data_IF_695391681067
#
_entry.id   IF_695391681067
#
_cell.length_a   1.000
_cell.length_b   1.000
_cell.length_c   1.000
_cell.angle_alpha   90.00
_cell.angle_beta   90.00
_cell.angle_gamma   90.00
#
_symmetry.space_group_name_H-M   'P 1'
#
loop_
_entity.id
_entity.type
_entity.pdbx_description
1 polymer ?
#
# COMPACT_ATOMS: atom_id res chain seq x y z
N UNK A 1 6.19 1.49 -12.41
CA UNK A 1 5.25 0.97 -11.85
C UNK A 1 4.95 0.98 -10.39
N UNK A 2 4.87 2.12 -9.96
CA UNK A 2 4.82 2.08 -8.00
C UNK A 2 3.86 0.87 -7.80
N UNK A 3 4.83 0.12 -6.65
CA UNK A 3 4.35 -0.70 -5.63
C UNK A 3 3.86 0.02 -4.36
N UNK A 4 2.21 -0.81 -4.61
CA UNK A 4 1.64 -0.12 -3.00
C UNK A 4 1.50 -1.12 -2.08
N UNK A 5 1.84 -1.08 -1.62
CA UNK A 5 1.32 -1.94 0.38
C UNK A 5 0.18 -1.93 1.13
N UNK A 6 -0.63 -2.92 0.54
CA UNK A 6 -1.54 -2.76 1.35
C UNK A 6 -1.32 -3.84 2.54
N UNK A 7 -2.95 -4.02 3.13
CA UNK A 7 -2.86 -4.83 4.69
C UNK A 7 -4.55 -4.85 5.61
N UNK A 8 -4.76 -6.10 4.83
CA UNK A 8 -6.04 -6.47 5.16
C UNK A 8 -6.59 -6.67 6.62
N UNK A 9 -7.52 -5.52 6.88
CA UNK A 9 -7.97 -5.72 8.48
C UNK A 9 -8.62 -6.75 9.42
N UNK A 10 -8.84 -8.14 8.10
CA UNK A 10 -9.71 -8.82 9.01
C UNK A 10 -8.81 -10.01 9.17
N UNK A 11 -8.25 -10.46 8.40
CA UNK A 11 -7.09 -11.65 8.40
C UNK A 11 -5.47 -10.86 8.68
N UNK A 12 -5.13 -9.80 8.76
CA UNK A 12 -4.20 -9.01 9.47
C UNK A 12 -2.82 -9.24 7.89
N UNK A 13 -3.15 -9.55 6.94
CA UNK A 13 -2.26 -10.35 5.96
C UNK A 13 -1.71 -8.80 4.99
N UNK A 14 -0.09 -8.26 4.66
CA UNK A 14 -0.36 -7.64 4.27
C UNK A 14 0.34 -7.89 2.60
N UNK A 15 0.10 -7.61 1.77
CA UNK A 15 -0.07 -7.63 0.46
C UNK A 15 0.68 -6.30 0.00
N UNK A 16 2.03 -7.01 -1.77
CA UNK A 16 1.92 -5.78 -2.63
C UNK A 16 1.37 -5.58 -3.78
N UNK A 17 0.49 -4.48 -4.52
CA UNK A 17 0.15 -4.16 -5.15
C UNK A 17 1.00 -3.29 -6.34
N UNK A 18 1.33 -3.70 -7.56
CA UNK A 18 2.04 -2.80 -8.86
C UNK A 18 0.63 -2.05 -9.28
N UNK A 19 0.59 -0.70 -9.22
CA UNK A 19 -0.52 0.01 -9.87
C UNK A 19 0.25 1.41 -11.01
N UNK A 20 -0.84 1.33 -11.86
CA UNK A 20 0.05 2.97 -12.70
C UNK A 20 -0.58 4.09 -11.91
N UNK A 21 -0.19 5.10 -12.17
CA UNK A 21 -1.05 6.38 -11.47
C UNK A 21 -2.42 6.42 -12.10
N UNK A 22 -2.69 6.24 -13.25
CA UNK A 22 -3.97 6.68 -14.26
C UNK A 22 -4.95 5.10 -13.28
N UNK A 23 -4.40 4.52 -12.94
CA UNK A 23 -5.84 3.40 -12.18
C UNK A 23 -5.67 3.44 -10.77
N UNK A 24 -5.14 4.70 -9.49
CA UNK A 24 -4.53 4.28 -8.60
C UNK A 24 -5.94 4.72 -7.80
N UNK A 25 -6.76 5.32 -8.28
CA UNK A 25 -8.10 6.36 -7.76
C UNK A 25 -9.19 4.98 -7.53
N UNK A 26 -9.23 3.91 -8.94
CA UNK A 26 -10.26 2.80 -8.84
C UNK A 26 -10.00 1.53 -8.67
N UNK A 27 -8.84 1.16 -8.09
CA UNK A 27 -8.52 -0.08 -7.82
C UNK A 27 -8.93 -0.26 -6.08
N UNK A 28 -9.58 -0.94 -5.37
CA UNK A 28 -9.57 -1.51 -4.45
C UNK A 28 -9.51 -2.74 -4.43
N UNK A 29 -7.82 -2.88 -3.89
CA UNK A 29 -7.67 -4.32 -3.85
C UNK A 29 -8.00 -5.38 -2.50
N UNK A 30 -8.38 -6.54 -2.85
CA UNK A 30 -9.40 -7.15 -2.43
C UNK A 30 -8.32 -8.03 -1.62
N UNK A 31 -8.23 -8.82 -0.64
CA UNK A 31 -7.36 -9.37 0.12
C UNK A 31 -7.03 -10.93 -0.36
N UNK A 32 -6.18 -11.67 -1.21
CA UNK A 32 -6.35 -12.81 -1.91
C UNK A 32 -6.27 -14.09 -1.14
N UNK A 33 -5.90 -13.70 0.39
CA UNK A 33 -6.15 -14.76 1.30
C UNK A 33 -7.33 -15.54 2.06
N UNK A 34 -8.82 -13.99 2.03
CA UNK A 34 -10.04 -14.22 2.81
C UNK A 34 -10.81 -13.38 1.48
N UNK A 35 -10.55 -12.88 0.71
CA UNK A 35 -11.95 -12.22 0.01
C UNK A 35 -12.16 -11.06 0.47
N UNK A 36 -11.63 -10.53 1.40
CA UNK A 36 -12.07 -9.51 2.13
C UNK A 36 -12.10 -8.03 1.67
N UNK A 37 -13.08 -7.31 1.86
CA UNK A 37 -12.94 -5.53 0.94
C UNK A 37 -11.89 -5.12 1.88
N UNK A 38 -12.18 -5.22 3.19
CA UNK A 38 -11.26 -4.25 4.27
C UNK A 38 -10.32 -4.20 4.23
N UNK A 39 -9.37 -3.49 3.49
CA UNK A 39 -7.92 -3.64 3.13
C UNK A 39 -7.56 -2.16 2.94
N UNK A 40 -6.41 -1.78 4.23
CA UNK A 40 -5.69 -0.68 4.35
C UNK A 40 -4.71 -0.50 3.60
N UNK A 41 -4.62 0.83 3.04
CA UNK A 41 -3.05 1.02 2.56
C UNK A 41 -1.88 1.60 3.15
N UNK A 42 -0.57 0.82 3.54
CA UNK A 42 0.43 0.93 4.31
C UNK A 42 0.89 2.38 3.54
N UNK A 43 0.82 3.45 4.26
CA UNK A 43 1.67 4.50 4.10
C UNK A 43 3.32 3.95 3.95
N UNK A 44 4.43 3.76 3.42
CA UNK A 44 5.92 3.98 2.84
C UNK A 44 5.94 4.80 3.95
N UNK A 45 7.17 4.55 5.20
CA UNK A 45 7.63 5.07 5.94
C UNK A 45 8.67 6.20 4.94
N UNK A 46 8.32 7.38 4.45
CA UNK A 46 9.10 8.14 3.82
C UNK A 46 9.90 8.80 4.94
N UNK A 47 11.51 8.37 4.60
CA UNK A 47 12.46 9.30 5.54
C UNK A 47 13.04 10.21 5.07
N UNK A 48 12.59 11.44 5.54
CA UNK A 48 13.27 12.32 4.78
C UNK A 48 14.90 12.51 5.24
N UNK A 49 15.94 12.25 4.89
CA UNK A 49 17.65 12.00 4.64
C UNK A 49 18.11 13.92 4.68
N UNK A 50 17.55 14.55 5.59
CA UNK A 50 19.02 15.94 5.80
C UNK A 50 19.80 15.90 6.26
N UNK A 51 21.03 16.56 5.38
CA UNK A 51 22.29 16.55 5.91
C UNK A 51 22.25 17.84 6.49
N UNK A 52 22.79 18.00 7.21
CA UNK A 52 23.43 18.85 8.26
C UNK A 52 24.14 19.96 7.61
N UNK A 53 23.67 21.10 7.61
CA UNK A 53 24.39 21.84 7.05
C UNK A 53 25.20 22.72 8.14
N UNK A 54 26.60 22.37 7.97
CA UNK A 54 27.52 23.10 8.96
C UNK A 54 27.48 24.93 8.44
#
# INVERSE_FOLDING_TARGET
MPTYQYRCEECGETFEHAEHLAEHETIHPQCPKCGSEKVQHVPTPFVAKTTKKS
#
